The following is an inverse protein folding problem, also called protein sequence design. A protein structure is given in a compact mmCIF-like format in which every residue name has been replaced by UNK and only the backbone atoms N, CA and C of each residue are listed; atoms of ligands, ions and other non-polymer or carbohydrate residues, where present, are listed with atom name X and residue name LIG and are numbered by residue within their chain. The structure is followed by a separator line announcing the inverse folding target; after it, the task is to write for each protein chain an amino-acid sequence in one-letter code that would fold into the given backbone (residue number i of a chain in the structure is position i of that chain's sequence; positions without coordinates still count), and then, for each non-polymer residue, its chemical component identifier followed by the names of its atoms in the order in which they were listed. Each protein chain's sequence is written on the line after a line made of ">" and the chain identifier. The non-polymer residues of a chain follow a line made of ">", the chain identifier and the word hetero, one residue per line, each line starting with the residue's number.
data_IF_589890731295
#
_entry.id   IF_589890731295
#
_cell.length_a   1.000
_cell.length_b   1.000
_cell.length_c   1.000
_cell.angle_alpha   90.00
_cell.angle_beta   90.00
_cell.angle_gamma   90.00
#
_symmetry.space_group_name_H-M   'P 1'
#
loop_
_entity.id
_entity.type
_entity.pdbx_description
1 polymer ?
#
# COMPACT_ATOMS: atom_id res chain seq x y z
N UNK A 1 -3.44 -1.67 12.22
CA UNK A 1 -3.10 -2.29 10.94
C UNK A 1 -1.40 -2.39 10.51
N UNK A 2 -1.75 -2.85 9.23
CA UNK A 2 -0.78 -3.35 8.75
C UNK A 2 -0.58 -2.66 7.12
N UNK A 3 0.66 -2.25 6.85
CA UNK A 3 -0.05 -2.04 5.58
C UNK A 3 1.80 -2.44 4.67
N UNK A 4 1.56 -1.93 3.65
CA UNK A 4 3.46 -2.44 2.83
C UNK A 4 3.29 -0.90 1.26
N UNK A 5 4.02 -0.70 1.21
CA UNK A 5 4.28 0.49 0.64
C UNK A 5 4.77 0.09 -0.32
N UNK A 6 4.44 -0.01 -1.38
CA UNK A 6 4.93 0.08 -2.81
C UNK A 6 6.32 0.56 -3.14
N UNK A 7 7.13 0.27 -3.81
CA UNK A 7 8.56 1.30 -3.87
C UNK A 7 8.02 2.66 -5.50
N UNK A 8 7.04 2.43 -6.00
CA UNK A 8 7.03 3.62 -6.17
C UNK A 8 5.91 4.58 -5.75
N UNK A 9 5.54 4.53 -4.26
CA UNK A 9 4.63 4.90 -3.52
C UNK A 9 5.88 5.89 -2.63
N UNK A 10 5.38 7.73 -2.49
CA UNK A 10 6.11 8.25 -1.74
C UNK A 10 6.44 8.02 -0.15
N UNK A 11 8.04 7.88 0.15
CA UNK A 11 8.86 7.14 1.15
C UNK A 11 7.52 8.50 3.02
N UNK A 12 7.64 9.27 2.79
CA UNK A 12 6.79 10.16 3.36
C UNK A 12 5.36 9.18 4.12
N UNK A 13 4.81 8.70 3.22
CA UNK A 13 3.54 8.32 3.35
C UNK A 13 4.07 7.05 4.35
N UNK A 14 4.88 6.35 4.24
CA UNK A 14 5.39 5.08 5.42
C UNK A 14 5.57 5.80 6.54
N UNK A 15 6.04 7.13 6.83
CA UNK A 15 6.47 7.71 7.81
C UNK A 15 4.74 8.05 8.73
N UNK A 16 4.28 8.82 7.95
CA UNK A 16 3.00 9.15 8.23
C UNK A 16 2.13 8.19 8.59
N UNK A 17 2.10 6.99 8.18
CA UNK A 17 1.22 5.38 8.88
C UNK A 17 1.86 5.36 10.09
N UNK A 18 3.35 4.89 10.22
CA UNK A 18 3.77 4.56 11.23
C UNK A 18 3.67 5.99 12.29
N UNK A 19 3.61 7.41 12.21
CA UNK A 19 3.53 8.30 13.24
C UNK A 19 2.12 7.79 13.88
N UNK A 20 1.13 7.50 12.84
CA UNK A 20 -0.40 7.42 13.20
C UNK A 20 -0.31 5.68 14.17
N UNK A 21 0.54 5.29 14.51
CA UNK A 21 0.39 3.70 14.95
C UNK A 21 0.41 2.22 14.34
N UNK A 22 0.53 2.62 12.85
CA UNK A 22 0.15 1.50 11.95
C UNK A 22 1.57 0.63 11.69
N UNK A 23 1.51 -0.25 11.20
CA UNK A 23 3.12 -1.22 10.94
C UNK A 23 3.36 -1.56 9.57
N UNK A 24 4.16 -0.69 9.06
CA UNK A 24 4.31 -0.49 7.66
C UNK A 24 5.65 -0.93 7.10
N UNK A 25 5.41 -2.21 6.13
CA UNK A 25 6.93 -2.36 5.64
C UNK A 25 6.83 -1.80 4.24
N UNK A 26 8.22 -0.93 3.91
CA UNK A 26 8.03 0.68 2.88
C UNK A 26 9.25 -0.69 2.23
N UNK A 27 8.49 -1.15 1.03
CA UNK A 27 10.00 -1.53 -0.35
C UNK A 27 10.90 -1.00 -0.96
N UNK A 28 10.41 0.67 -0.72
CA UNK A 28 11.84 1.51 -0.80
C UNK A 28 12.87 1.15 0.30
N UNK A 29 12.55 0.75 1.12
CA UNK A 29 13.71 0.58 2.37
C UNK A 29 14.08 -0.14 2.29
N UNK A 30 13.62 -1.53 2.24
CA UNK A 30 14.46 -2.93 1.98
C UNK A 30 15.42 -3.02 0.91
N UNK A 31 16.38 -3.78 1.25
CA UNK A 31 17.62 -4.60 0.73
C UNK A 31 16.95 -5.37 -0.61
N UNK A 32 15.76 -5.78 -0.30
CA UNK A 32 14.98 -6.27 -1.94
C UNK A 32 14.41 -5.42 -2.67
N UNK A 33 14.53 -4.42 -2.92
CA UNK A 33 14.04 -3.41 -3.88
C UNK A 33 14.16 -4.11 -4.89
N UNK A 34 12.70 -3.83 -5.98
CA UNK A 34 12.72 -4.48 -7.32
C UNK A 34 12.24 -6.33 -7.11
N UNK A 35 11.63 -6.11 -5.98
CA UNK A 35 11.03 -7.39 -6.29
C UNK A 35 9.35 -7.71 -6.64
N UNK A 36 9.18 -8.64 -7.35
CA UNK A 36 8.35 -9.02 -8.43
C UNK A 36 7.07 -8.80 -7.77
N UNK A 37 6.01 -8.24 -8.55
CA UNK A 37 4.38 -8.11 -8.23
C UNK A 37 4.16 -9.39 -7.39
N UNK A 38 3.99 -11.06 -8.00
CA UNK A 38 3.92 -11.70 -7.36
C UNK A 38 4.93 -12.15 -5.56
N UNK A 39 5.30 -11.40 -5.74
CA UNK A 39 6.55 -11.73 -4.17
C UNK A 39 5.56 -10.85 -3.09
N UNK A 40 5.21 -9.42 -4.16
CA UNK A 40 4.80 -8.43 -2.92
C UNK A 40 3.55 -8.64 -2.30
N UNK A 41 2.39 -9.44 -3.43
CA UNK A 41 1.17 -9.58 -3.23
C UNK A 41 1.74 -11.41 -1.96
N UNK A 42 2.35 -12.16 -2.39
CA UNK A 42 2.45 -12.90 -1.26
C UNK A 42 3.16 -12.40 -0.03
N UNK A 43 3.50 -11.32 0.11
CA UNK A 43 4.26 -10.79 1.48
C UNK A 43 2.94 -10.01 1.90
N UNK A 44 1.70 -9.51 1.06
CA UNK A 44 0.38 -8.70 1.31
C UNK A 44 -0.51 -9.98 2.38
N UNK A 45 -0.42 -10.95 1.80
CA UNK A 45 -1.21 -12.21 2.45
C UNK A 45 -0.58 -12.73 3.43
N UNK A 46 0.63 -13.37 3.79
CA UNK A 46 1.73 -13.78 5.16
C UNK A 46 1.47 -12.95 5.95
N UNK A 47 1.17 -11.61 5.61
CA UNK A 47 1.27 -10.41 7.04
C UNK A 47 0.06 -9.82 6.78
N UNK A 48 -0.71 -10.37 6.78
CA UNK A 48 -2.07 -9.32 6.68
C UNK A 48 -2.45 -8.03 6.03
N UNK A 49 -1.91 -7.69 5.09
CA UNK A 49 -0.97 -6.38 4.96
C UNK A 49 -2.11 -5.29 4.23
N UNK A 50 -2.87 -4.29 3.92
CA UNK A 50 -2.80 -3.66 2.50
C UNK A 50 -2.27 -3.21 2.24
N UNK A 51 -2.04 -3.60 0.49
CA UNK A 51 -0.43 -3.02 -0.36
C UNK A 51 -1.61 -1.09 -0.87
N UNK A 52 -0.20 -0.57 -0.64
CA UNK A 52 -0.27 0.67 -1.09
C UNK A 52 0.60 0.79 -2.53
N UNK A 53 0.04 0.71 -3.86
CA UNK A 53 0.78 1.23 -4.86
C UNK A 53 -0.17 2.24 -5.55
N UNK A 54 0.73 2.35 -6.87
CA UNK A 54 0.74 3.15 -7.84
C UNK A 54 0.71 2.19 -9.19
N UNK A 55 0.80 1.05 -9.01
CA UNK A 55 1.30 0.16 -10.00
C UNK A 55 -0.19 -0.53 -10.57
N UNK A 56 -0.93 -0.24 -11.94
CA UNK A 56 -2.10 -0.78 -12.23
C UNK A 56 -1.92 -2.21 -12.39
N UNK A 57 -0.61 -2.55 -12.42
CA UNK A 57 -1.19 -4.44 -12.85
C UNK A 57 -1.33 -4.92 -11.60
N UNK A 58 -1.30 -4.38 -10.21
CA UNK A 58 -2.29 -4.86 -8.99
C UNK A 58 -3.77 -4.65 -9.41
N UNK A 59 -4.47 -4.80 -10.04
CA UNK A 59 -5.73 -3.97 -10.15
C UNK A 59 -6.05 -5.16 -10.83
N UNK A 60 -5.67 -6.05 -11.34
CA UNK A 60 -5.60 -7.17 -12.21
C UNK A 60 -6.39 -8.14 -10.55
N UNK A 61 -7.62 -8.45 -10.57
CA UNK A 61 -7.87 -9.34 -9.71
C UNK A 61 -7.82 -10.73 -10.07
N UNK A 62 -7.83 -11.55 -11.41
CA UNK A 62 -7.22 -12.84 -11.69
C UNK A 62 -6.33 -13.12 -11.27
N UNK A 63 -5.14 -12.12 -11.26
CA UNK A 63 -3.75 -12.75 -10.72
C UNK A 63 -3.72 -12.40 -9.47
N UNK A 64 -4.28 -11.21 -9.07
CA UNK A 64 -4.12 -10.93 -7.45
C UNK A 64 -5.45 -10.65 -6.80
N UNK A 65 -5.87 -12.04 -6.59
CA UNK A 65 -7.37 -11.86 -6.09
C UNK A 65 -7.62 -11.48 -4.67
N UNK A 66 -8.19 -9.99 -4.12
CA UNK A 66 -8.10 -9.31 -3.38
C UNK A 66 -9.08 -10.26 -2.05
N UNK A 67 -9.95 -10.88 -2.66
CA UNK A 67 -10.32 -11.44 -1.16
C UNK A 67 -9.46 -12.73 -0.35
N UNK A 68 -7.90 -12.79 -0.72
CA UNK A 68 -7.05 -13.57 -0.09
C UNK A 68 -6.57 -12.23 0.29
N UNK A 69 -6.35 -10.95 0.42
CA UNK A 69 -5.81 -10.05 0.86
C UNK A 69 -6.45 -9.27 1.94
N UNK A 70 -6.24 -8.29 2.61
CA UNK A 70 -6.86 -7.29 3.58
C UNK A 70 -7.59 -5.96 2.53
N UNK A 71 -6.25 -5.76 1.46
CA UNK A 71 -6.72 -4.73 0.54
C UNK A 71 -6.11 -4.22 -0.48
N UNK A 72 -6.67 -3.76 -1.36
CA UNK A 72 -5.12 -2.63 -1.73
C UNK A 72 -6.02 -1.41 -2.33
N UNK A 73 -4.58 -0.24 -2.11
CA UNK A 73 -5.07 1.07 -2.08
C UNK A 73 -4.23 1.44 -3.56
N UNK A 74 -4.99 1.36 -4.71
CA UNK A 74 -4.33 1.81 -5.72
C UNK A 74 -4.54 3.89 -6.17
N UNK A 75 -3.05 3.93 -5.88
CA UNK A 75 -3.06 5.54 -6.31
C UNK A 75 -3.03 5.64 -8.21
N UNK A 76 -4.18 6.57 -8.08
CA UNK A 76 -4.13 7.05 -9.77
C UNK A 76 -3.66 7.83 -10.22
N UNK A 77 -3.79 8.86 -9.53
CA UNK A 77 -3.07 10.24 -9.55
C UNK A 77 -1.48 10.15 -9.99
N UNK A 78 -0.97 10.37 -11.02
CA UNK A 78 0.28 10.16 -12.00
C UNK A 78 1.05 11.64 -11.53
N UNK A 79 0.38 12.61 -11.39
CA UNK A 79 1.09 14.10 -10.51
C UNK A 79 1.34 14.03 -9.35
N UNK A 80 0.86 13.45 -8.79
CA UNK A 80 0.43 13.40 -6.79
C UNK A 80 2.21 14.00 -6.60
N UNK A 81 2.36 14.96 -6.01
CA UNK A 81 3.72 15.06 -4.90
C UNK A 81 3.18 14.36 -3.80
N UNK A 82 4.88 14.21 -3.58
CA UNK A 82 4.94 13.22 -2.29
C UNK A 82 3.50 13.99 -0.55
N UNK A 83 3.34 15.10 -0.34
CA UNK A 83 2.22 15.60 0.30
C UNK A 83 1.33 15.63 -0.52
N UNK A 84 0.63 15.86 -1.64
CA UNK A 84 -0.59 15.20 -2.32
C UNK A 84 -0.73 13.75 -2.02
N UNK A 85 -0.01 12.97 -2.47
CA UNK A 85 -0.33 11.56 -1.91
C UNK A 85 -0.68 11.00 -0.19
N UNK A 86 0.11 11.91 0.37
CA UNK A 86 -0.12 11.36 1.88
C UNK A 86 -1.61 12.23 2.22
N UNK A 87 -1.69 13.59 1.70
CA UNK A 87 -3.38 13.54 2.12
C UNK A 87 -4.18 12.77 1.24
N UNK A 88 -4.04 12.34 0.25
CA UNK A 88 -5.39 11.44 -0.31
C UNK A 88 -5.63 10.52 0.39
N UNK A 89 -4.35 9.81 0.56
CA UNK A 89 -4.75 8.39 1.19
C UNK A 89 -4.84 8.54 2.21
N UNK A 90 -4.42 9.60 3.63
CA UNK A 90 -5.06 10.11 4.75
C UNK A 90 -6.61 10.04 5.13
N UNK A 91 -6.84 11.19 3.87
CA UNK A 91 -8.20 11.37 3.85
C UNK A 91 -9.23 9.97 3.28
N UNK A 92 -8.49 9.24 2.37
CA UNK A 92 -9.66 7.87 2.18
C UNK A 92 -9.29 6.97 3.55
N UNK A 93 -8.58 6.96 4.05
CA UNK A 93 -8.42 6.09 5.56
C UNK A 93 -9.43 7.06 6.79
N UNK A 94 -9.61 7.91 6.63
CA UNK A 94 -10.85 8.85 7.57
C UNK A 94 -12.03 8.23 7.16
N UNK A 95 -12.57 8.28 5.86
CA UNK A 95 -13.72 8.77 5.56
C UNK A 95 -13.78 6.81 4.93
N UNK A 96 -12.59 5.95 5.02
CA UNK A 96 -13.38 4.03 5.10
C UNK A 96 -12.25 3.53 6.06
N UNK A 97 -12.88 3.62 7.31
CA UNK A 97 -12.50 3.00 8.26
C UNK A 97 -12.82 1.34 8.03
N UNK A 98 -11.22 1.16 7.78
CA UNK A 98 -10.53 -0.43 7.20
C UNK A 98 -11.06 -1.31 8.97
N UNK A 99 -11.17 -0.88 9.97
CA UNK A 99 -11.36 -1.86 10.87
C UNK A 99 -12.86 -2.26 10.90
N UNK A 100 -13.74 -1.86 10.03
CA UNK A 100 -15.10 -1.88 9.95
C UNK A 100 -15.39 -3.22 9.17
N UNK A 101 -14.17 -3.70 7.92
CA UNK A 101 -14.44 -4.70 7.04
C UNK A 101 -13.80 -6.20 7.31
#
# INVERSE_FOLDING_TARGET
>A
MNFIIDENVSFGLAEKLRSDGHKVISIAENSERGLGDNIIFLLCKKTKSILITRDYHFTNTIRFPTKDMEGIIYIRHGNLTSKGEIELVNQFLNTHPIELI
#
